data_IF_180864478113
#
_entry.id   IF_180864478113
#
_cell.length_a   1.000
_cell.length_b   1.000
_cell.length_c   1.000
_cell.angle_alpha   90.00
_cell.angle_beta   90.00
_cell.angle_gamma   90.00
#
_symmetry.space_group_name_H-M   'P 1'
#
loop_
_entity.id
_entity.type
_entity.pdbx_description
1 polymer ?
#
# COMPACT_ATOMS: atom_id res chain seq x y z
N UNK A 1 -0.69 -33.50 -32.93
CA UNK A 1 -0.44 -32.20 -32.48
C UNK A 1 -1.89 -31.87 -31.56
N UNK A 2 -2.46 -32.51 -30.59
CA UNK A 2 -3.81 -32.35 -30.25
C UNK A 2 -4.19 -30.53 -29.58
N UNK A 3 -4.97 -29.89 -30.52
CA UNK A 3 -5.20 -28.72 -30.11
C UNK A 3 -5.44 -28.61 -28.52
N UNK A 4 -5.05 -28.02 -27.82
CA UNK A 4 -5.42 -28.14 -26.34
C UNK A 4 -7.00 -26.99 -26.00
N UNK A 5 -7.53 -27.83 -25.36
CA UNK A 5 -9.00 -26.97 -24.95
C UNK A 5 -8.54 -25.17 -24.36
N UNK A 6 -9.30 -24.59 -24.92
CA UNK A 6 -9.64 -23.71 -24.27
C UNK A 6 -9.84 -23.44 -22.64
N UNK A 7 -10.29 -24.54 -21.97
CA UNK A 7 -11.01 -24.81 -21.04
C UNK A 7 -9.36 -25.02 -20.21
N UNK A 8 -8.17 -25.69 -20.74
CA UNK A 8 -6.75 -26.02 -20.34
C UNK A 8 -5.90 -24.69 -19.88
N UNK A 9 -6.02 -23.65 -20.64
CA UNK A 9 -5.38 -22.54 -20.44
C UNK A 9 -5.92 -21.81 -19.31
N UNK A 10 -6.77 -21.97 -18.93
CA UNK A 10 -7.86 -21.36 -17.94
C UNK A 10 -7.62 -21.50 -16.86
N UNK A 11 -7.35 -23.44 -16.78
CA UNK A 11 -7.64 -23.79 -15.55
C UNK A 11 -5.77 -23.56 -15.30
N UNK A 12 -4.84 -23.94 -16.16
CA UNK A 12 -3.70 -23.38 -15.79
C UNK A 12 -3.47 -22.53 -14.91
N UNK A 13 -3.54 -21.34 -15.87
CA UNK A 13 -3.95 -19.83 -15.15
C UNK A 13 -4.08 -19.55 -13.98
N UNK A 14 -5.53 -20.47 -13.61
CA UNK A 14 -5.77 -20.21 -12.62
C UNK A 14 -5.31 -21.14 -11.46
N UNK A 15 -4.65 -22.17 -11.62
CA UNK A 15 -3.67 -22.85 -10.82
C UNK A 15 -2.76 -22.01 -10.26
N UNK A 16 -1.48 -21.43 -11.61
CA UNK A 16 -0.48 -20.85 -11.31
C UNK A 16 -0.17 -19.43 -11.16
N UNK A 17 -1.50 -18.65 -10.98
CA UNK A 17 -1.95 -17.42 -11.06
C UNK A 17 -1.02 -16.56 -9.78
N UNK A 18 -1.09 -17.40 -8.63
CA UNK A 18 -0.87 -17.09 -7.04
C UNK A 18 0.28 -18.50 -6.84
N UNK A 19 1.23 -18.96 -7.68
CA UNK A 19 2.17 -19.89 -6.98
C UNK A 19 3.22 -19.47 -6.73
N UNK A 20 3.92 -20.24 -5.87
CA UNK A 20 5.03 -18.63 -5.16
C UNK A 20 6.16 -19.16 -6.32
N UNK A 21 6.67 -20.39 -6.80
CA UNK A 21 7.62 -20.30 -7.57
C UNK A 21 8.03 -18.85 -8.77
N UNK A 22 6.28 -18.49 -9.06
CA UNK A 22 6.58 -17.52 -9.84
C UNK A 22 7.99 -16.19 -9.57
N UNK A 23 7.53 -16.43 -8.45
CA UNK A 23 8.27 -14.84 -7.66
C UNK A 23 7.81 -13.72 -8.45
N UNK A 24 6.20 -13.22 -8.67
CA UNK A 24 5.66 -12.39 -9.15
C UNK A 24 6.05 -11.13 -8.87
N UNK A 25 6.06 -10.01 -8.86
CA UNK A 25 6.25 -8.66 -8.86
C UNK A 25 5.46 -7.69 -9.12
N UNK A 26 4.83 -6.57 -8.58
CA UNK A 26 3.97 -5.60 -9.03
C UNK A 26 4.65 -4.55 -9.91
N UNK A 27 4.43 -4.10 -11.29
CA UNK A 27 4.63 -3.11 -12.06
C UNK A 27 3.81 -2.48 -12.85
N UNK A 28 4.39 -1.29 -13.05
CA UNK A 28 2.99 -0.47 -13.78
C UNK A 28 3.18 -0.65 -15.57
N UNK A 29 1.89 -0.86 -15.75
CA UNK A 29 1.43 -1.57 -17.29
C UNK A 29 0.30 -0.68 -17.30
N UNK A 30 0.95 0.45 -18.20
CA UNK A 30 -0.76 1.43 -18.82
C UNK A 30 -0.83 2.08 -17.46
N UNK A 31 -0.21 2.07 -16.76
CA UNK A 31 -0.64 3.52 -15.64
C UNK A 31 -1.41 2.27 -14.35
N UNK A 32 -1.68 0.86 -14.41
CA UNK A 32 -2.59 -0.10 -13.19
C UNK A 32 -1.50 -0.65 -12.73
N UNK A 33 -1.55 -1.24 -11.83
CA UNK A 33 -0.64 -1.63 -10.98
C UNK A 33 -0.89 -3.22 -12.03
N UNK A 34 -0.13 -3.81 -11.83
CA UNK A 34 0.23 -5.36 -12.61
C UNK A 34 1.18 -6.50 -12.02
N UNK A 35 0.36 -7.87 -12.46
CA UNK A 35 1.64 -8.37 -11.89
C UNK A 35 2.24 -9.36 -13.21
N UNK A 36 3.65 -9.02 -13.04
CA UNK A 36 5.05 -9.47 -14.24
C UNK A 36 5.94 -10.48 -13.48
N UNK A 37 6.24 -11.78 -14.32
CA UNK A 37 6.91 -12.69 -13.57
C UNK A 37 8.28 -13.23 -15.37
N UNK A 38 9.03 -13.74 -14.57
CA UNK A 38 10.24 -14.61 -15.87
C UNK A 38 9.98 -16.02 -16.35
N UNK A 39 9.74 -15.65 -17.76
CA UNK A 39 9.55 -17.04 -18.49
C UNK A 39 10.18 -18.44 -17.37
N UNK A 40 11.01 -18.54 -17.04
CA UNK A 40 12.43 -19.48 -16.32
C UNK A 40 11.21 -19.86 -14.85
N UNK A 41 10.50 -18.72 -14.32
CA UNK A 41 10.26 -19.09 -13.60
C UNK A 41 8.61 -19.78 -13.97
N UNK A 42 7.92 -19.11 -14.50
CA UNK A 42 7.21 -20.41 -15.26
C UNK A 42 7.30 -21.61 -15.44
N UNK A 43 8.21 -22.04 -16.12
CA UNK A 43 8.58 -23.32 -16.58
C UNK A 43 8.76 -24.11 -15.26
N UNK A 44 9.45 -23.35 -14.33
CA UNK A 44 9.36 -24.28 -12.50
C UNK A 44 8.21 -24.11 -11.84
N UNK A 45 7.31 -23.52 -12.29
CA UNK A 45 5.97 -23.68 -11.99
C UNK A 45 5.36 -24.29 -12.42
N UNK A 46 5.46 -24.96 -13.63
CA UNK A 46 4.95 -25.91 -14.21
C UNK A 46 5.72 -27.45 -14.01
N UNK A 47 6.90 -27.73 -13.52
CA UNK A 47 7.80 -28.66 -12.95
C UNK A 47 7.56 -29.04 -11.27
N UNK A 48 6.78 -28.05 -10.66
CA UNK A 48 6.11 -28.62 -9.70
C UNK A 48 5.69 -29.52 -8.97
N UNK A 49 5.59 -29.93 -7.88
CA UNK A 49 4.42 -31.16 -7.30
C UNK A 49 3.59 -31.00 -7.55
N UNK A 50 2.86 -29.39 -7.44
CA UNK A 50 1.16 -29.51 -7.69
C UNK A 50 0.85 -29.32 -8.81
N UNK A 51 1.44 -29.11 -9.97
CA UNK A 51 1.18 -29.52 -10.99
C UNK A 51 1.18 -31.15 -11.79
N UNK A 52 2.60 -31.33 -11.16
CA UNK A 52 2.68 -32.90 -11.31
C UNK A 52 1.09 -34.12 -10.72
N UNK A 53 0.73 -33.47 -9.64
CA UNK A 53 0.03 -33.97 -8.93
C UNK A 53 -1.95 -33.37 -9.83
N UNK A 54 -1.95 -32.15 -10.39
CA UNK A 54 -2.80 -32.07 -11.43
C UNK A 54 -3.18 -32.82 -12.46
N UNK A 55 -1.96 -32.78 -13.23
CA UNK A 55 -2.07 -33.55 -14.19
C UNK A 55 -2.14 -35.04 -14.41
N UNK A 56 -1.36 -35.64 -13.25
CA UNK A 56 -1.79 -36.94 -13.25
C UNK A 56 -3.21 -37.10 -12.76
N UNK A 57 -3.98 -36.63 -12.22
CA UNK A 57 -5.33 -36.64 -12.06
C UNK A 57 -6.55 -36.06 -13.16
N UNK A 58 -5.99 -35.34 -13.97
CA UNK A 58 -6.69 -34.52 -15.05
C UNK A 58 -5.91 -34.03 -15.66
N UNK A 59 -5.96 -34.96 -17.05
CA UNK A 59 -4.47 -35.20 -17.68
C UNK A 59 -4.96 -34.31 -19.22
N UNK A 60 -6.80 -34.11 -19.04
CA UNK A 60 -6.93 -33.64 -20.52
C UNK A 60 -7.20 -31.98 -19.86
N UNK A 61 -7.33 -31.99 -18.35
CA UNK A 61 -6.84 -30.06 -18.12
C UNK A 61 -5.88 -29.79 -18.06
N UNK A 62 -5.08 -30.88 -17.28
CA UNK A 62 -3.31 -30.21 -17.20
C UNK A 62 -2.13 -31.16 -17.87
N UNK A 63 -1.89 -30.85 -19.17
CA UNK A 63 -1.12 -31.54 -20.14
C UNK A 63 0.20 -32.58 -19.64
N UNK A 64 0.32 -33.59 -19.21
CA UNK A 64 1.78 -33.67 -18.75
C UNK A 64 2.75 -33.07 -19.16
N UNK A 65 3.89 -32.24 -18.27
CA UNK A 65 5.22 -31.22 -18.81
C UNK A 65 6.13 -32.32 -18.59
N UNK A 66 7.04 -33.12 -19.45
CA UNK A 66 7.80 -34.12 -19.23
C UNK A 66 9.30 -33.50 -19.82
N UNK A 67 9.35 -32.17 -20.89
CA UNK A 67 10.23 -31.47 -21.42
C UNK A 67 10.19 -29.91 -21.40
N UNK A 68 11.55 -29.75 -21.28
CA UNK A 68 10.87 -28.08 -21.83
C UNK A 68 10.36 -27.38 -22.98
N UNK A 69 10.37 -28.34 -23.82
CA UNK A 69 9.45 -28.23 -25.20
C UNK A 69 7.99 -28.14 -25.07
N UNK A 70 7.75 -28.79 -24.05
CA UNK A 70 5.85 -29.00 -22.96
C UNK A 70 6.02 -27.88 -23.06
N UNK A 71 6.76 -27.36 -22.29
CA UNK A 71 6.27 -26.81 -21.17
C UNK A 71 6.11 -25.19 -22.51
N UNK A 72 7.15 -24.95 -23.25
CA UNK A 72 6.90 -23.87 -24.37
C UNK A 72 5.70 -24.22 -25.09
N UNK A 73 5.03 -25.12 -25.32
CA UNK A 73 3.82 -25.06 -26.13
C UNK A 73 2.77 -25.17 -25.07
N UNK A 74 2.65 -25.35 -23.90
CA UNK A 74 1.90 -24.70 -22.86
C UNK A 74 1.99 -23.12 -22.74
N UNK A 75 2.99 -22.47 -22.47
CA UNK A 75 3.21 -21.16 -22.07
C UNK A 75 2.56 -20.40 -23.67
N UNK A 76 3.21 -20.69 -25.00
CA UNK A 76 2.68 -19.94 -26.59
C UNK A 76 0.73 -20.11 -26.18
N UNK A 77 0.53 -21.18 -25.66
CA UNK A 77 -0.87 -21.54 -25.77
C UNK A 77 -1.47 -19.98 -24.56
N UNK A 78 -1.19 -19.81 -23.35
CA UNK A 78 -1.15 -19.42 -22.76
C UNK A 78 -1.04 -17.79 -23.12
N UNK A 79 -0.21 -17.37 -24.39
CA UNK A 79 -0.03 -16.26 -24.69
C UNK A 79 -1.14 -16.42 -25.73
N UNK A 80 -1.41 -16.98 -26.57
CA UNK A 80 -2.67 -16.93 -27.74
C UNK A 80 -4.12 -16.82 -26.88
N UNK A 81 -4.00 -17.32 -25.85
CA UNK A 81 -5.17 -16.88 -25.13
C UNK A 81 -5.01 -15.68 -24.13
N UNK A 82 -4.36 -14.63 -24.77
CA UNK A 82 -3.94 -13.70 -24.23
C UNK A 82 -4.35 -13.37 -22.27
N UNK A 83 -3.88 -14.63 -21.60
CA UNK A 83 -4.00 -14.77 -20.29
C UNK A 83 -2.50 -13.78 -19.96
N UNK A 84 -1.74 -14.26 -20.83
CA UNK A 84 -0.36 -13.50 -20.44
C UNK A 84 0.50 -12.64 -21.86
N UNK A 85 0.95 -11.62 -21.33
CA UNK A 85 1.27 -10.56 -22.39
C UNK A 85 2.76 -10.37 -22.60
N UNK A 86 3.65 -10.15 -23.39
CA UNK A 86 4.71 -10.15 -22.94
C UNK A 86 5.25 -8.82 -22.79
N UNK A 87 6.05 -8.28 -22.22
CA UNK A 87 6.14 -6.73 -21.52
C UNK A 87 7.72 -6.93 -21.78
N UNK A 88 8.06 -5.98 -22.10
CA UNK A 88 9.55 -5.02 -21.56
C UNK A 88 10.04 -4.44 -19.92
N UNK A 89 10.53 -5.00 -19.42
CA UNK A 89 10.39 -3.96 -18.19
C UNK A 89 11.64 -2.73 -18.06
N UNK A 90 11.60 -1.40 -18.21
CA UNK A 90 12.09 -0.27 -18.62
C UNK A 90 12.79 -0.03 -17.36
N UNK A 91 13.98 0.45 -17.82
CA UNK A 91 14.94 1.44 -16.28
C UNK A 91 14.64 2.80 -16.72
N UNK A 92 15.20 2.96 -15.63
CA UNK A 92 14.73 5.47 -15.46
C UNK A 92 14.84 5.36 -16.68
N UNK A 93 15.97 5.38 -17.14
CA UNK A 93 16.29 6.32 -18.46
C UNK A 93 15.14 5.56 -19.50
N UNK A 94 14.94 4.90 -19.55
CA UNK A 94 13.89 4.30 -20.92
C UNK A 94 12.56 4.64 -21.07
N UNK A 95 12.27 5.05 -19.50
CA UNK A 95 11.10 5.36 -19.18
C UNK A 95 10.73 6.97 -20.08
N UNK A 96 11.28 7.81 -20.11
CA UNK A 96 11.65 8.63 -20.33
C UNK A 96 11.30 8.67 -21.81
N UNK A 97 12.04 7.71 -22.84
CA UNK A 97 12.36 7.94 -24.32
C UNK A 97 10.88 6.89 -24.58
N UNK A 98 9.99 6.41 -23.66
CA UNK A 98 8.39 5.83 -24.03
C UNK A 98 7.65 6.94 -23.39
N UNK A 99 8.15 7.94 -23.14
CA UNK A 99 6.68 8.53 -22.78
C UNK A 99 6.47 8.69 -21.58
N UNK A 100 6.64 7.98 -19.98
CA UNK A 100 6.52 7.65 -19.06
C UNK A 100 6.99 8.22 -17.88
N UNK A 101 6.28 8.21 -16.76
CA UNK A 101 7.18 9.28 -15.65
C UNK A 101 8.24 8.27 -15.19
N UNK A 102 9.62 8.15 -14.60
CA UNK A 102 9.50 6.83 -13.74
C UNK A 102 9.13 7.30 -12.05
N UNK A 103 8.71 5.51 -11.60
CA UNK A 103 8.24 5.40 -10.46
C UNK A 103 9.29 4.73 -9.42
N UNK A 104 8.99 5.35 -7.98
CA UNK A 104 10.31 4.95 -7.07
C UNK A 104 9.71 3.28 -6.97
N UNK A 105 7.92 3.51 -6.30
CA UNK A 105 7.58 1.96 -6.56
C UNK A 105 7.75 0.50 -6.98
N UNK A 106 7.27 1.24 -8.07
CA UNK A 106 7.17 0.35 -9.25
C UNK A 106 7.94 0.59 -10.40
N UNK A 107 8.63 -0.41 -11.52
CA UNK A 107 9.24 -0.15 -12.53
C UNK A 107 7.65 -0.12 -13.66
N UNK A 108 8.25 0.13 -14.45
CA UNK A 108 7.27 1.03 -16.16
C UNK A 108 7.66 -0.60 -17.00
N UNK A 109 6.27 -0.85 -17.08
CA UNK A 109 6.08 -2.08 -18.39
C UNK A 109 5.44 -1.83 -19.65
N UNK A 110 6.24 -1.98 -20.74
CA UNK A 110 5.51 -2.05 -22.00
C UNK A 110 5.64 -3.15 -22.21
N UNK A 111 4.60 -3.27 -23.67
CA UNK A 111 3.90 -4.20 -24.71
C UNK A 111 5.76 -4.24 -25.54
N UNK A 112 5.87 -5.39 -25.51
CA UNK A 112 6.98 -6.46 -26.18
C UNK A 112 6.36 -6.56 -27.43
N UNK A 113 6.84 -6.30 -29.00
CA UNK A 113 6.42 -6.24 -30.05
C UNK A 113 6.99 -8.78 -30.41
N UNK A 114 8.03 -8.64 -30.00
CA UNK A 114 8.40 -9.78 -29.95
C UNK A 114 8.12 -10.75 -28.23
N UNK A 115 7.42 -12.00 -28.64
CA UNK A 115 7.62 -13.19 -27.48
C UNK A 115 8.95 -13.83 -28.28
N UNK A 116 10.25 -14.41 -27.41
CA UNK A 116 10.79 -14.47 -28.21
C UNK A 116 11.26 -15.96 -26.77
N UNK A 117 10.25 -15.88 -25.97
CA UNK A 117 10.41 -17.15 -25.01
C UNK A 117 11.79 -17.50 -24.30
N UNK A 118 12.85 -16.92 -23.95
CA UNK A 118 13.92 -16.32 -23.23
C UNK A 118 14.04 -16.58 -22.32
N UNK A 119 14.55 -17.10 -21.19
CA UNK A 119 14.46 -17.70 -19.73
C UNK A 119 14.25 -16.18 -19.39
N UNK A 120 14.90 -14.99 -19.33
CA UNK A 120 14.55 -13.52 -18.76
C UNK A 120 13.76 -12.63 -19.20
N UNK A 121 13.20 -13.38 -20.22
CA UNK A 121 12.16 -12.30 -20.55
C UNK A 121 10.50 -12.04 -19.88
N UNK A 122 10.04 -11.18 -19.84
CA UNK A 122 9.08 -10.67 -18.48
C UNK A 122 7.91 -11.06 -19.78
N UNK A 123 6.77 -11.63 -18.75
CA UNK A 123 5.17 -11.88 -19.22
C UNK A 123 4.68 -10.89 -18.00
N UNK A 124 3.50 -10.42 -18.36
CA UNK A 124 2.13 -10.06 -17.59
C UNK A 124 1.20 -10.61 -17.38
N UNK A 125 0.68 -10.62 -16.32
CA UNK A 125 -0.58 -11.42 -15.96
C UNK A 125 -1.96 -10.54 -16.54
N UNK A 126 -2.46 -11.06 -17.89
CA UNK A 126 -3.77 -10.44 -18.08
C UNK A 126 -5.02 -11.34 -17.51
N UNK A 127 -4.91 -12.42 -16.46
CA UNK A 127 -5.84 -12.72 -15.89
C UNK A 127 -5.65 -12.40 -14.00
N UNK A 128 -7.40 -11.88 -13.83
CA UNK A 128 -7.65 -11.57 -12.66
C UNK A 128 -8.48 -12.63 -11.72
N UNK A 129 -8.40 -13.88 -11.48
CA UNK A 129 -9.06 -14.51 -10.52
C UNK A 129 -10.00 -13.86 -9.55
N UNK A 130 -11.47 -13.82 -10.23
CA UNK A 130 -11.87 -13.11 -9.16
C UNK A 130 -12.46 -13.84 -7.66
N UNK A 131 -11.65 -13.06 -6.59
CA UNK A 131 -11.50 -13.47 -5.25
C UNK A 131 -12.96 -13.65 -4.34
N UNK A 132 -13.19 -14.21 -3.77
CA UNK A 132 -14.52 -14.81 -3.06
C UNK A 132 -14.69 -13.37 -2.18
N UNK A 133 -13.43 -12.32 -1.76
CA UNK A 133 -13.75 -10.77 -1.10
C UNK A 133 -14.24 -9.81 -2.28
N UNK A 134 -14.00 -10.42 -3.65
CA UNK A 134 -14.68 -9.29 -4.84
C UNK A 134 -16.01 -9.65 -5.22
N UNK A 135 -16.56 -10.71 -4.50
CA UNK A 135 -18.15 -11.13 -4.43
C UNK A 135 -18.80 -10.63 -3.58
N UNK A 136 -18.14 -10.69 -2.26
CA UNK A 136 -18.81 -10.52 -0.62
C UNK A 136 -18.96 -8.55 -1.27
N UNK A 137 -17.89 -7.93 -1.38
CA UNK A 137 -17.97 -6.75 -1.89
C UNK A 137 -18.95 -6.14 -2.92
N UNK A 138 -19.09 -6.80 -4.14
CA UNK A 138 -20.41 -6.23 -4.32
C UNK A 138 -21.55 -6.70 -3.48
N UNK A 139 -21.88 -7.80 -3.17
CA UNK A 139 -23.05 -8.11 -2.67
C UNK A 139 -23.11 -6.91 -1.11
N UNK A 140 -22.13 -6.64 -0.94
CA UNK A 140 -22.29 -5.99 0.39
C UNK A 140 -22.92 -3.98 -0.40
N UNK A 141 -22.27 -3.93 -1.64
CA UNK A 141 -22.31 -2.44 -2.20
C UNK A 141 -24.29 -2.47 -2.28
N UNK A 142 -24.11 -3.55 -3.28
CA UNK A 142 -25.55 -3.77 -3.29
C UNK A 142 -26.63 -3.96 -2.30
N UNK A 143 -26.56 -3.94 -1.29
CA UNK A 143 -27.27 -4.46 0.15
C UNK A 143 -27.27 -3.28 0.69
N UNK A 144 -26.38 -2.22 0.55
CA UNK A 144 -26.37 -1.10 1.18
C UNK A 144 -27.17 -0.06 0.01
N UNK A 145 -27.49 -0.14 -0.77
CA UNK A 145 -28.02 0.71 -1.80
C UNK A 145 -28.98 0.11 -1.36
N UNK A 146 -29.32 -1.14 -1.82
CA UNK A 146 -31.20 -1.20 -1.43
C UNK A 146 -31.66 -0.95 -0.17
N UNK A 147 -30.74 -1.24 1.08
CA UNK A 147 -31.20 -0.64 2.21
C UNK A 147 -31.49 0.82 2.07
N UNK A 148 -31.01 1.67 1.33
CA UNK A 148 -30.98 3.14 1.70
C UNK A 148 -32.22 3.48 0.61
N UNK A 149 -32.18 2.73 -0.83
CA UNK A 149 -33.81 3.05 -1.66
C UNK A 149 -34.84 2.24 -1.03
N UNK A 150 -34.63 1.41 -0.06
CA UNK A 150 -36.01 0.79 0.68
C UNK A 150 -36.37 1.69 1.83
N UNK A 151 -35.57 2.57 2.16
CA UNK A 151 -35.87 3.64 3.52
C UNK A 151 -37.16 3.17 3.41
N UNK A 152 -38.29 3.73 2.71
CA UNK A 152 -39.63 3.86 3.29
C UNK A 152 -40.26 2.87 3.20
N UNK A 153 -39.54 1.63 2.91
CA UNK A 153 -40.46 0.28 3.42
C UNK A 153 -39.86 0.23 5.11
N UNK A 154 -39.06 0.56 5.36
CA UNK A 154 -38.39 0.38 6.95
C UNK A 154 -39.19 0.25 7.95
N UNK A 155 -39.18 -0.70 8.48
CA UNK A 155 -40.04 -1.36 10.20
C UNK A 155 -40.01 0.18 10.95
N UNK A 156 -40.75 0.87 11.66
CA UNK A 156 -40.85 1.71 12.02
C UNK A 156 -39.35 1.99 13.55
N UNK A 157 -39.47 0.43 13.97
CA UNK A 157 -37.86 0.55 15.22
C UNK A 157 -36.52 0.78 14.51
N UNK A 158 -36.38 0.72 13.03
CA UNK A 158 -35.02 0.96 12.45
C UNK A 158 -35.02 2.33 12.00
N UNK A 159 -36.43 3.23 11.66
CA UNK A 159 -36.41 4.56 11.46
C UNK A 159 -36.16 5.36 12.25
N UNK A 160 -36.61 5.07 13.58
CA UNK A 160 -36.67 5.53 14.87
C UNK A 160 -34.92 5.56 15.18
N UNK A 161 -34.05 4.40 14.63
CA UNK A 161 -33.05 4.09 14.98
C UNK A 161 -31.84 5.04 14.27
N UNK A 162 -32.30 5.76 12.88
CA UNK A 162 -31.73 5.88 12.14
C UNK A 162 -32.04 8.02 12.52
N UNK A 163 -33.21 7.93 13.17
CA UNK A 163 -33.43 9.43 13.58
C UNK A 163 -32.06 9.51 14.49
N UNK A 164 -32.06 8.73 15.87
CA UNK A 164 -30.97 8.46 16.81
C UNK A 164 -29.78 8.77 16.09
N UNK A 165 -29.40 7.95 15.53
CA UNK A 165 -28.19 8.16 14.92
C UNK A 165 -27.75 9.40 14.14
N UNK A 166 -28.73 10.15 13.50
CA UNK A 166 -28.62 11.50 12.66
C UNK A 166 -28.35 12.40 13.49
N UNK A 167 -29.22 12.06 14.79
CA UNK A 167 -29.07 13.45 15.63
C UNK A 167 -27.98 13.07 16.55
N UNK A 168 -27.45 11.93 17.15
CA UNK A 168 -26.43 11.83 17.65
C UNK A 168 -25.17 12.22 16.39
N UNK A 169 -24.77 11.97 15.69
CA UNK A 169 -23.75 12.81 14.41
C UNK A 169 -23.64 14.03 14.73
N UNK A 170 -25.12 14.72 14.55
CA UNK A 170 -25.61 16.02 15.12
C UNK A 170 -25.38 16.81 15.87
N UNK A 171 -25.51 16.17 17.15
CA UNK A 171 -24.69 16.23 18.09
C UNK A 171 -22.98 16.15 18.51
N UNK A 172 -22.34 15.26 17.96
CA UNK A 172 -21.23 15.02 18.19
C UNK A 172 -20.74 16.30 16.97
N UNK A 173 -21.10 16.58 16.04
CA UNK A 173 -20.32 17.58 15.25
C UNK A 173 -20.48 19.36 15.74
N UNK A 174 -21.68 19.55 16.09
CA UNK A 174 -21.73 20.62 17.32
C UNK A 174 -20.31 20.62 18.61
N UNK A 175 -20.92 19.44 19.19
CA UNK A 175 -19.91 18.92 20.34
C UNK A 175 -18.65 19.36 19.94
N UNK A 176 -17.93 19.28 18.43
CA UNK A 176 -16.89 19.59 18.16
C UNK A 176 -16.68 20.35 17.41
N UNK A 177 -17.50 21.09 17.12
CA UNK A 177 -17.60 22.66 16.70
C UNK A 177 -17.49 23.60 18.09
N UNK A 178 -18.19 23.24 19.91
CA UNK A 178 -18.05 24.05 20.55
C UNK A 178 -16.58 24.06 21.17
N UNK A 179 -16.30 23.01 21.21
CA UNK A 179 -14.31 22.57 21.81
C UNK A 179 -13.71 23.33 20.92
N UNK A 180 -13.74 23.46 19.20
CA UNK A 180 -13.00 24.24 18.38
C UNK A 180 -13.34 25.73 18.54
N UNK A 181 -14.35 25.94 19.40
CA UNK A 181 -14.93 27.58 19.33
C UNK A 181 -14.31 28.04 20.69
N UNK A 182 -14.25 27.11 21.83
CA UNK A 182 -13.69 26.88 23.26
C UNK A 182 -12.20 26.76 23.05
N UNK A 183 -11.53 26.20 21.69
CA UNK A 183 -9.92 26.48 21.74
C UNK A 183 -9.75 27.50 21.22
N UNK A 184 -9.82 28.25 20.36
CA UNK A 184 -9.98 29.02 19.98
C UNK A 184 -10.12 30.70 21.01
N UNK A 185 -10.58 30.56 21.77
CA UNK A 185 -11.09 31.37 22.52
C UNK A 185 -10.01 31.51 23.94
N UNK A 186 -9.84 30.58 24.27
CA UNK A 186 -8.95 29.81 25.39
C UNK A 186 -7.41 30.50 24.81
N UNK A 187 -7.23 29.82 23.58
CA UNK A 187 -5.36 30.46 22.70
C UNK A 187 -5.91 32.13 22.91
N UNK A 188 -6.68 33.09 22.62
CA UNK A 188 -6.54 33.93 21.82
C UNK A 188 -6.59 34.63 23.49
N UNK A 189 -7.24 34.27 24.56
CA UNK A 189 -7.13 34.73 26.00
C UNK A 189 -5.99 34.29 26.77
N UNK A 190 -5.32 33.70 26.71
CA UNK A 190 -3.87 32.91 27.31
C UNK A 190 -2.86 34.41 26.45
N UNK A 191 -3.03 34.66 25.22
CA UNK A 191 -2.12 34.88 24.69
C UNK A 191 -1.86 36.47 25.00
N UNK A 192 -3.44 37.34 25.18
CA UNK A 192 -3.10 38.13 26.27
C UNK A 192 -2.97 38.32 27.70
N UNK A 193 -3.13 37.31 28.65
CA UNK A 193 -2.80 37.28 29.94
C UNK A 193 -1.39 36.54 30.15
N UNK A 194 -0.37 35.77 28.79
CA UNK A 194 0.80 35.01 29.02
C UNK A 194 1.74 35.34 28.39
N UNK A 195 2.78 36.00 28.94
CA UNK A 195 4.04 36.55 27.76
C UNK A 195 4.40 35.37 26.81
N UNK A 196 5.34 36.26 26.25
CA UNK A 196 4.97 36.16 24.28
C UNK A 196 6.18 34.21 24.46
N UNK A 197 7.08 34.05 25.74
CA UNK A 197 8.15 33.15 25.48
C UNK A 197 7.67 31.80 25.70
N UNK A 198 6.35 31.15 26.57
CA UNK A 198 6.05 30.27 26.97
C UNK A 198 4.45 29.54 25.64
N UNK A 199 4.13 30.14 24.46
CA UNK A 199 3.33 29.85 23.50
C UNK A 199 1.91 29.73 23.84
N UNK A 200 0.95 29.91 22.91
CA UNK A 200 -0.37 29.93 23.74
C UNK A 200 -0.61 28.68 24.48
N UNK A 201 -1.87 28.65 25.26
CA UNK A 201 -2.40 27.15 25.95
C UNK A 201 -3.38 27.02 24.59
N UNK A 202 -2.79 25.93 24.58
CA UNK A 202 -4.50 24.92 23.70
C UNK A 202 -4.87 23.84 24.28
N UNK A 203 -6.36 23.91 24.44
CA UNK A 203 -6.97 22.18 24.80
C UNK A 203 -7.13 21.42 23.17
N UNK A 204 -7.14 20.61 23.92
CA UNK A 204 -6.84 19.24 23.06
C UNK A 204 -5.59 19.86 22.01
N UNK A 205 -4.82 19.98 21.95
CA UNK A 205 -3.42 20.13 20.59
C UNK A 205 -3.73 19.51 19.45
N UNK A 206 -4.08 18.23 19.45
CA UNK A 206 -3.69 17.30 18.63
C UNK A 206 -5.70 16.88 17.81
N UNK A 207 -6.43 18.08 18.62
CA UNK A 207 -7.72 17.44 17.64
C UNK A 207 -7.73 17.99 15.86
N UNK A 208 -6.93 18.58 15.74
CA UNK A 208 -7.01 18.46 13.97
C UNK A 208 -5.72 18.44 13.27
N UNK A 209 -4.60 17.28 14.15
CA UNK A 209 -3.95 16.50 13.75
C UNK A 209 -4.01 15.05 12.86
N UNK A 210 -3.50 14.93 12.35
CA UNK A 210 -3.33 13.68 11.40
C UNK A 210 -3.40 12.22 12.59
N UNK A 211 -4.25 12.28 13.39
CA UNK A 211 -4.23 11.35 14.03
C UNK A 211 -5.55 10.33 14.50
N UNK A 212 -5.61 9.28 15.03
CA UNK A 212 -6.57 8.57 15.13
C UNK A 212 -7.57 9.27 16.06
N UNK A 213 -9.11 9.09 16.08
CA UNK A 213 -9.76 9.67 16.69
C UNK A 213 -9.55 10.04 18.35
N UNK A 214 -8.99 8.90 18.82
CA UNK A 214 -8.70 8.44 20.68
C UNK A 214 -7.41 8.96 20.19
N UNK A 215 -6.31 9.70 19.76
CA UNK A 215 -5.45 10.40 20.11
C UNK A 215 -5.37 11.64 20.05
N UNK A 216 -6.56 12.14 18.97
CA UNK A 216 -7.10 13.78 18.91
C UNK A 216 -6.98 13.56 20.19
N UNK A 217 -8.04 13.23 21.14
CA UNK A 217 -7.92 13.86 22.67
C UNK A 217 -7.00 13.93 23.73
N UNK A 218 -5.96 13.39 23.30
CA UNK A 218 -4.83 13.42 24.46
C UNK A 218 -3.74 14.07 23.83
N UNK A 219 -2.78 14.69 24.21
CA UNK A 219 -3.78 15.35 25.59
C UNK A 219 -4.47 16.32 25.98
N UNK A 220 -4.83 16.35 27.11
CA UNK A 220 -6.12 17.14 27.24
C UNK A 220 -5.80 19.05 26.97
N UNK A 221 -4.67 18.74 27.48
CA UNK A 221 -4.20 20.33 27.24
C UNK A 221 -2.90 20.60 26.61
N UNK A 222 -1.97 21.73 25.86
CA UNK A 222 -0.56 21.74 26.30
C UNK A 222 -0.55 23.33 26.08
N UNK A 223 1.10 23.17 25.93
CA UNK A 223 1.55 25.12 25.64
C UNK A 223 2.31 25.20 24.21
N UNK A 224 1.92 25.89 23.67
CA UNK A 224 2.84 26.07 22.38
C UNK A 224 2.55 24.54 21.11
N UNK A 225 3.35 24.86 20.46
CA UNK A 225 3.88 23.68 19.60
C UNK A 225 4.40 22.44 20.22
N UNK A 226 5.12 22.49 21.30
CA UNK A 226 5.91 21.35 21.86
C UNK A 226 5.12 20.03 22.28
N UNK A 227 3.68 20.35 22.79
CA UNK A 227 2.98 18.81 23.33
C UNK A 227 2.15 18.46 21.92
N UNK A 228 2.58 19.22 21.07
CA UNK A 228 1.74 18.52 19.64
C UNK A 228 1.83 16.67 19.04
N UNK A 229 1.18 16.08 18.87
CA UNK A 229 1.58 15.05 18.25
C UNK A 229 2.74 14.79 16.76
N UNK A 230 2.75 16.19 16.08
CA UNK A 230 3.92 16.34 15.11
C UNK A 230 4.50 16.61 15.91
N UNK A 231 5.07 17.37 16.35
CA UNK A 231 6.46 17.58 17.51
C UNK A 231 6.70 16.50 18.15
N UNK A 232 6.11 15.53 18.76
CA UNK A 232 6.15 14.86 19.19
C UNK A 232 6.92 13.68 18.71
N UNK A 233 6.45 13.43 17.76
CA UNK A 233 6.55 12.14 16.40
C UNK A 233 7.77 13.27 15.97
N UNK A 234 8.40 13.93 15.50
CA UNK A 234 9.15 14.16 15.28
C UNK A 234 10.43 14.54 16.26
N UNK A 235 10.34 14.26 17.36
CA UNK A 235 11.65 14.24 18.08
C UNK A 235 11.50 12.97 18.14
N UNK A 236 10.72 12.00 18.56
CA UNK A 236 10.76 10.21 18.40
C UNK A 236 11.72 9.83 17.60
N UNK A 237 11.63 10.85 16.15
CA UNK A 237 11.97 10.28 15.04
C UNK A 237 13.78 10.79 14.75
N UNK A 238 13.88 12.07 15.69
CA UNK A 238 15.47 12.39 15.47
C UNK A 238 15.81 11.48 16.54
N UNK A 239 15.36 11.46 17.56
CA UNK A 239 15.90 10.43 18.97
C UNK A 239 16.54 8.84 18.25
N UNK A 240 15.60 8.64 17.37
CA UNK A 240 15.76 7.39 16.87
C UNK A 240 16.93 7.06 16.09
N UNK A 241 17.62 8.30 15.01
CA UNK A 241 18.11 8.47 14.06
C UNK A 241 19.54 8.77 14.52
N UNK A 242 19.61 9.16 16.29
CA UNK A 242 20.39 9.30 16.83
C UNK A 242 20.79 8.01 17.44
N UNK A 243 19.85 7.25 17.72
CA UNK A 243 20.88 6.04 18.67
C UNK A 243 20.65 5.16 17.35
N UNK A 244 20.28 4.91 16.29
CA UNK A 244 21.12 4.30 15.35
C UNK A 244 22.52 4.90 14.44
N UNK A 245 22.62 6.39 14.71
CA UNK A 245 24.27 6.61 14.35
C UNK A 245 24.79 6.44 15.49
N UNK A 246 24.45 6.04 16.23
CA UNK A 246 25.39 6.47 18.09
C UNK A 246 26.05 4.37 17.90
N UNK A 247 24.94 3.33 17.64
CA UNK A 247 24.91 2.43 17.34
C UNK A 247 26.08 2.06 16.13
N UNK A 248 26.01 2.55 14.90
CA UNK A 248 26.90 2.46 14.01
C UNK A 248 28.18 3.03 14.23
N UNK A 249 28.63 3.97 15.07
CA UNK A 249 29.64 4.41 15.99
C UNK A 249 30.51 3.89 16.43
N UNK A 250 29.83 2.85 17.38
CA UNK A 250 30.18 1.44 18.42
C UNK A 250 30.38 0.25 17.82
N UNK A 251 30.06 -0.08 16.33
CA UNK A 251 30.43 -1.14 15.87
C UNK A 251 31.73 -1.33 15.29
N UNK A 252 32.69 -2.53 15.11
CA UNK A 252 33.86 -2.92 14.77
C UNK A 252 34.00 -2.14 13.51
N UNK A 253 35.15 -1.95 12.72
CA UNK A 253 35.17 -1.65 11.21
C UNK A 253 34.88 -2.28 10.43
N UNK A 254 34.88 -3.78 10.44
CA UNK A 254 34.56 -4.95 9.00
C UNK A 254 33.44 -4.28 9.02
N UNK A 255 32.16 -4.23 9.19
CA UNK A 255 30.54 -4.15 8.79
C UNK A 255 30.47 -2.41 8.54
N UNK A 256 31.41 -1.96 8.94
CA UNK A 256 30.76 -0.30 8.83
C UNK A 256 30.47 0.18 6.97
N UNK A 257 31.10 -0.62 5.86
CA UNK A 257 30.76 -0.16 4.89
C UNK A 257 29.19 -0.65 4.50
N UNK A 258 28.92 -1.74 4.82
CA UNK A 258 27.87 -2.54 4.16
C UNK A 258 26.09 -1.75 4.75
N UNK A 259 26.42 -0.90 6.02
CA UNK A 259 25.58 0.05 6.17
C UNK A 259 25.49 1.37 5.91
N UNK A 260 26.43 1.99 6.05
CA UNK A 260 26.36 3.46 5.36
C UNK A 260 25.92 3.24 3.68
N UNK A 261 25.81 2.02 3.06
CA UNK A 261 25.44 2.02 1.42
C UNK A 261 23.54 2.12 1.64
N UNK A 262 23.39 1.33 2.93
CA UNK A 262 21.60 1.51 2.53
C UNK A 262 21.35 2.64 3.25
N UNK A 263 22.03 3.30 3.95
CA UNK A 263 21.62 4.84 4.43
C UNK A 263 21.47 5.86 3.14
N UNK A 264 22.30 5.81 2.25
CA UNK A 264 22.16 6.96 0.79
C UNK A 264 20.89 6.70 -0.13
N UNK A 265 20.03 5.73 0.38
CA UNK A 265 18.86 5.60 -0.67
C UNK A 265 17.77 5.92 0.34
N UNK A 266 17.71 6.24 1.59
CA UNK A 266 16.33 6.73 2.20
C UNK A 266 16.31 8.07 3.04
N UNK A 267 17.35 9.16 2.55
CA UNK A 267 17.39 10.33 2.61
C UNK A 267 16.62 11.41 1.97
N UNK A 268 15.88 11.11 0.64
CA UNK A 268 15.98 12.03 -0.31
C UNK A 268 14.08 12.63 -0.28
N UNK A 269 13.55 13.27 0.88
CA UNK A 269 12.22 13.63 1.19
C UNK A 269 12.18 14.48 2.17
N UNK A 270 13.38 15.03 2.93
CA UNK A 270 13.53 16.10 3.66
C UNK A 270 14.78 17.32 3.61
N UNK A 271 14.15 17.83 2.59
CA UNK A 271 14.47 19.40 2.12
C UNK A 271 13.71 20.43 1.85
N UNK A 272 12.89 21.04 2.39
CA UNK A 272 12.63 22.26 3.14
C UNK A 272 12.22 22.78 4.50
N UNK A 273 13.29 23.76 4.78
CA UNK A 273 12.79 25.02 5.64
C UNK A 273 13.33 24.74 7.22
N UNK A 274 14.21 24.82 6.83
CA UNK A 274 15.18 25.79 8.33
C UNK A 274 14.65 26.78 9.86
N UNK A 275 15.43 26.85 10.73
CA UNK A 275 15.37 26.80 12.15
C UNK A 275 15.26 26.35 12.86
N UNK A 276 16.44 25.76 13.39
CA UNK A 276 16.35 25.19 14.90
C UNK A 276 16.44 25.83 16.12
N UNK A 277 15.67 25.52 16.86
CA UNK A 277 15.99 26.26 18.79
C UNK A 277 16.77 25.87 19.09
N UNK A 278 17.56 26.43 20.05
CA UNK A 278 19.16 25.60 20.38
C UNK A 278 17.97 25.42 21.44
N UNK A 279 19.39 23.70 22.35
CA UNK A 279 18.66 22.65 23.09
C UNK A 279 18.45 23.27 24.78
N UNK A 280 18.55 24.54 25.22
CA UNK A 280 18.87 25.13 26.28
C UNK A 280 17.69 25.45 27.73
N UNK A 281 16.45 24.56 27.14
CA UNK A 281 15.45 25.16 28.36
C UNK A 281 14.93 23.60 28.53
N UNK A 282 15.18 22.47 29.08
CA UNK A 282 14.37 21.84 29.89
C UNK A 282 13.97 22.25 31.01
N UNK A 283 12.79 22.68 31.42
CA UNK A 283 12.46 22.96 32.77
C UNK A 283 11.75 21.41 33.70
N UNK A 284 12.85 21.15 34.39
CA UNK A 284 12.52 19.61 34.97
C UNK A 284 11.44 19.81 35.92
N UNK A 285 10.25 18.79 35.60
CA UNK A 285 9.29 18.57 36.30
C UNK A 285 9.62 18.41 37.76
N UNK A 286 8.95 18.98 38.67
CA UNK A 286 9.00 18.99 39.81
C UNK A 286 7.87 18.02 40.05
#
# INVERSE_FOLDING_TARGET
MSELNPASTLAIAKLLRHHKELKQRQGLFQSRTVDFFRYKRFVRALESPEYKKKSSNQPDLYPPVTSSEDARTVFILLIKSQLVVPATKLHNHECKANGLKPNKDYPNLVLSNKATLSPNEYYVWNYNPKSFTDYVIVIAVIAILLALVCYPLWPRSMRRSSYYVSMGSLGLIVALLVIAVLRLILYVMSLLFVSKKTGGFWIFPNLFEDCGVLDSFKPLYGFGEVDSYSYQKKMKRIKRNLDKKNKIAQTPSTDKEDIEKEEKNNDDDTTKISKTPKLEEIPEKK
#
